data_IF_696342410206
#
_entry.id   IF_696342410206
#
_cell.length_a   1.000
_cell.length_b   1.000
_cell.length_c   1.000
_cell.angle_alpha   90.00
_cell.angle_beta   90.00
_cell.angle_gamma   90.00
#
_symmetry.space_group_name_H-M   'P 1'
#
loop_
_entity.id
_entity.type
_entity.pdbx_description
1 polymer ?
#
# COMPACT_ATOMS: atom_id res chain seq x y z
N UNK A 1 1.81 -0.33 22.60
CA UNK A 1 3.07 -0.19 21.34
C UNK A 1 2.40 1.21 20.60
N UNK A 2 2.98 1.62 19.98
CA UNK A 2 2.92 2.49 19.06
C UNK A 2 2.45 1.94 17.97
N UNK A 3 1.17 2.14 17.26
CA UNK A 3 0.47 1.00 16.16
C UNK A 3 0.01 1.93 15.22
N UNK A 4 0.43 1.76 13.74
CA UNK A 4 0.19 2.14 12.63
C UNK A 4 -0.66 1.68 11.60
N UNK A 5 -2.04 2.02 11.05
CA UNK A 5 -2.36 1.25 10.12
C UNK A 5 -1.98 1.68 8.83
N UNK A 6 -0.61 1.24 8.11
CA UNK A 6 0.06 1.80 7.03
C UNK A 6 -0.31 1.81 5.56
N UNK A 7 -2.08 1.37 5.52
CA UNK A 7 -2.19 1.39 4.41
C UNK A 7 -3.99 1.38 4.39
N UNK A 8 -4.40 2.39 4.06
CA UNK A 8 -5.99 2.78 4.20
C UNK A 8 -6.22 3.37 3.18
N UNK A 9 -7.84 3.98 3.19
CA UNK A 9 -8.49 5.14 1.89
C UNK A 9 -9.18 5.83 2.31
N UNK A 10 -9.86 7.08 2.14
CA UNK A 10 -10.98 7.74 2.85
C UNK A 10 -11.26 7.82 0.84
N UNK A 11 -12.64 8.25 0.67
CA UNK A 11 -13.41 9.20 -0.34
C UNK A 11 -14.92 9.57 -0.48
N UNK A 12 -14.91 10.60 -1.47
CA UNK A 12 -16.39 10.56 -1.71
C UNK A 12 -16.68 10.57 -3.08
N UNK A 13 -17.88 10.01 -3.02
CA UNK A 13 -18.06 9.59 -5.08
C UNK A 13 -18.21 10.76 -5.41
N UNK A 14 -18.90 11.97 -5.18
CA UNK A 14 -19.40 13.08 -5.57
C UNK A 14 -17.88 13.82 -6.11
N UNK A 15 -16.80 13.46 -6.26
CA UNK A 15 -15.48 13.81 -6.99
C UNK A 15 -15.82 13.47 -8.15
N UNK A 16 -15.72 12.12 -8.15
CA UNK A 16 -16.17 11.81 -9.92
C UNK A 16 -15.30 11.02 -10.66
N UNK A 17 -13.88 11.24 -9.92
CA UNK A 17 -12.47 10.99 -10.15
C UNK A 17 -12.24 9.37 -10.09
N UNK A 18 -13.25 8.47 -9.35
CA UNK A 18 -13.02 6.69 -8.76
C UNK A 18 -13.17 6.34 -10.45
N UNK A 19 -13.17 6.21 -11.50
CA UNK A 19 -13.34 5.40 -12.84
C UNK A 19 -13.42 4.05 -11.86
N UNK A 20 -12.56 3.80 -11.12
CA UNK A 20 -12.33 2.34 -11.01
C UNK A 20 -13.68 1.47 -10.00
N UNK A 21 -14.51 2.51 -9.52
CA UNK A 21 -15.64 2.60 -8.29
C UNK A 21 -16.87 2.20 -9.51
N UNK A 22 -17.14 1.28 -10.05
CA UNK A 22 -18.62 1.02 -10.74
C UNK A 22 -19.97 0.81 -9.72
N UNK A 23 -20.82 1.86 -9.20
CA UNK A 23 -21.74 1.66 -8.43
C UNK A 23 -22.91 0.45 -9.04
N UNK A 24 -22.74 0.63 -10.28
CA UNK A 24 -23.47 -0.54 -11.22
C UNK A 24 -23.27 -2.03 -11.38
N UNK A 25 -21.72 -2.01 -10.63
CA UNK A 25 -21.42 -3.30 -10.28
C UNK A 25 -21.76 -3.63 -9.30
N UNK A 26 -22.51 -4.74 -8.95
CA UNK A 26 -22.66 -5.61 -7.62
C UNK A 26 -21.65 -6.37 -7.16
N UNK A 27 -20.66 -6.33 -6.94
CA UNK A 27 -19.26 -6.77 -6.34
C UNK A 27 -19.50 -5.57 -5.76
N UNK A 28 -18.92 -4.54 -6.69
CA UNK A 28 -18.15 -3.10 -5.54
C UNK A 28 -19.42 -2.20 -4.43
N UNK A 29 -20.86 -3.05 -4.59
CA UNK A 29 -21.59 -2.40 -3.75
C UNK A 29 -20.99 -2.69 -1.87
N UNK A 30 -20.35 -3.37 -1.57
CA UNK A 30 -20.23 -2.86 -0.10
C UNK A 30 -18.92 -1.71 -0.39
N UNK A 31 -18.42 -1.19 -1.36
CA UNK A 31 -17.67 0.38 -1.12
C UNK A 31 -18.25 1.24 -2.22
N UNK A 32 -18.91 1.15 -2.48
CA UNK A 32 -19.66 2.11 -3.43
C UNK A 32 -20.51 2.93 -2.83
N UNK A 33 -20.12 3.42 -2.09
CA UNK A 33 -20.70 4.95 -1.06
C UNK A 33 -19.16 5.55 -0.53
N UNK A 34 -19.53 6.70 -0.15
CA UNK A 34 -18.80 7.81 0.68
C UNK A 34 -17.79 6.97 2.14
N UNK A 35 -16.54 7.23 2.51
CA UNK A 35 -15.71 6.54 3.29
C UNK A 35 -15.06 7.66 4.05
N UNK A 36 -15.78 8.57 5.22
CA UNK A 36 -15.13 9.51 5.76
C UNK A 36 -13.83 9.38 6.76
N UNK A 37 -12.78 10.20 7.08
CA UNK A 37 -11.76 10.28 7.62
C UNK A 37 -12.31 9.99 9.00
N UNK A 38 -13.71 10.20 9.75
CA UNK A 38 -14.41 9.67 10.92
C UNK A 38 -14.68 8.64 11.03
N UNK A 39 -15.05 8.08 10.06
CA UNK A 39 -15.54 6.77 10.15
C UNK A 39 -14.30 5.72 10.46
N UNK A 40 -12.95 5.92 9.63
CA UNK A 40 -11.57 5.67 9.63
C UNK A 40 -11.39 5.90 11.09
N UNK A 41 -11.35 7.11 11.50
CA UNK A 41 -10.88 7.03 13.15
C UNK A 41 -11.68 6.10 14.34
N UNK A 42 -12.94 5.66 13.67
CA UNK A 42 -13.70 4.67 14.70
C UNK A 42 -13.36 3.31 14.23
N UNK A 43 -12.58 3.27 13.42
CA UNK A 43 -12.23 1.75 13.10
C UNK A 43 -10.70 1.11 14.01
N UNK A 44 -10.32 2.72 13.65
CA UNK A 44 -8.61 2.48 14.49
C UNK A 44 -8.71 2.40 16.20
N UNK A 45 -9.57 3.64 16.51
CA UNK A 45 -10.62 3.78 18.14
C UNK A 45 -10.50 2.26 18.30
N UNK A 46 -11.76 1.38 17.38
CA UNK A 46 -11.84 0.34 18.15
C UNK A 46 -10.52 -0.99 18.72
N UNK A 47 -9.72 -0.34 18.08
CA UNK A 47 -8.15 -1.38 17.78
C UNK A 47 -7.58 -0.67 18.43
N UNK A 48 -7.00 0.18 19.06
CA UNK A 48 -6.09 0.94 19.87
C UNK A 48 -5.30 1.24 18.54
N UNK A 49 -5.23 1.32 17.62
CA UNK A 49 -4.45 1.76 16.30
C UNK A 49 -4.45 3.34 16.39
N UNK A 50 -3.29 4.07 16.76
CA UNK A 50 -3.07 5.40 16.93
C UNK A 50 -3.20 6.28 15.69
N UNK A 51 -2.76 5.96 14.34
CA UNK A 51 -2.07 6.40 13.19
C UNK A 51 -2.62 5.82 12.16
N UNK A 52 -3.08 6.69 11.08
CA UNK A 52 -3.04 5.97 9.84
C UNK A 52 -2.25 6.54 8.55
N UNK A 53 -1.85 5.98 7.38
CA UNK A 53 -1.31 6.30 6.22
C UNK A 53 -2.34 6.45 5.33
N UNK A 54 -3.07 7.42 5.11
CA UNK A 54 -4.19 7.10 4.11
C UNK A 54 -3.77 7.53 2.41
N UNK A 55 -3.74 6.43 1.52
CA UNK A 55 -3.10 6.36 0.32
C UNK A 55 -4.27 6.64 -0.80
N UNK A 56 -3.73 7.49 -2.05
CA UNK A 56 -4.65 7.98 -2.77
C UNK A 56 -5.65 6.23 -3.33
N UNK A 57 -6.46 6.87 -3.95
CA UNK A 57 -7.66 5.66 -4.34
C UNK A 57 -8.01 6.41 -5.62
N UNK A 58 -7.68 7.38 -6.48
CA UNK A 58 -8.07 8.29 -7.68
C UNK A 58 -6.81 8.47 -7.89
N UNK A 59 -6.38 8.43 -9.28
CA UNK A 59 -5.07 8.67 -10.28
C UNK A 59 -5.22 10.17 -10.61
N UNK A 60 -5.17 10.94 -9.53
CA UNK A 60 -5.58 12.61 -9.70
C UNK A 60 -4.48 13.60 -8.88
N UNK A 61 -3.99 14.37 -9.21
CA UNK A 61 -3.79 15.60 -8.27
C UNK A 61 -4.75 16.29 -7.30
N UNK A 62 -6.05 16.34 -8.22
CA UNK A 62 -7.18 16.59 -7.71
C UNK A 62 -7.71 15.97 -6.01
N UNK A 63 -7.52 14.48 -6.14
CA UNK A 63 -7.51 13.61 -5.19
C UNK A 63 -6.41 14.09 -3.77
N UNK A 64 -5.07 14.26 -4.66
CA UNK A 64 -4.02 14.21 -3.51
C UNK A 64 -4.37 15.48 -2.69
N UNK A 65 -4.66 16.52 -3.64
CA UNK A 65 -4.85 18.16 -3.07
C UNK A 65 -5.93 17.65 -1.09
N UNK A 66 -7.42 17.10 -2.00
CA UNK A 66 -8.22 16.97 -1.16
C UNK A 66 -8.27 15.77 -0.08
N UNK A 67 -6.74 14.77 -0.26
CA UNK A 67 -6.38 14.09 0.84
C UNK A 67 -5.79 15.17 1.98
N UNK A 68 -5.07 16.04 1.04
CA UNK A 68 -4.16 16.77 2.39
C UNK A 68 -5.10 17.54 3.16
N UNK A 69 -5.89 18.12 2.66
CA UNK A 69 -6.89 19.09 3.45
C UNK A 69 -7.70 18.00 4.47
N UNK A 70 -8.20 16.72 4.42
CA UNK A 70 -8.38 15.76 5.33
C UNK A 70 -7.68 15.86 6.02
N UNK A 71 -6.56 15.33 5.85
CA UNK A 71 -5.26 15.31 6.65
C UNK A 71 -5.38 16.22 7.57
N UNK A 72 -5.30 17.43 7.74
CA UNK A 72 -5.45 19.11 8.26
C UNK A 72 -6.23 18.84 9.10
N UNK A 73 -7.64 18.28 8.62
CA UNK A 73 -8.49 18.43 10.36
C UNK A 73 -8.74 16.97 11.00
N UNK A 74 -7.94 16.21 10.18
CA UNK A 74 -7.25 14.56 11.46
C UNK A 74 -6.43 14.08 11.93
N UNK A 75 -6.29 14.19 13.04
CA UNK A 75 -4.74 13.87 14.02
C UNK A 75 -4.78 12.67 13.67
N UNK A 76 -5.29 11.84 13.50
CA UNK A 76 -5.19 10.28 13.29
C UNK A 76 -4.58 10.15 11.76
N UNK A 77 -4.44 10.91 10.86
CA UNK A 77 -4.12 10.73 9.35
C UNK A 77 -2.67 11.53 9.30
N UNK A 78 -2.03 10.63 9.62
CA UNK A 78 -0.57 10.99 10.03
C UNK A 78 0.30 11.12 8.41
N UNK A 79 0.05 10.32 7.93
CA UNK A 79 0.70 10.67 6.59
C UNK A 79 -0.37 10.77 5.29
N UNK A 80 -0.31 11.56 3.70
CA UNK A 80 -0.90 10.87 3.15
C UNK A 80 0.31 10.42 1.90
N UNK A 81 -0.01 9.41 1.40
CA UNK A 81 0.19 9.02 -0.35
C UNK A 81 -0.22 9.36 -1.19
N UNK A 82 0.00 10.89 -1.95
CA UNK A 82 -0.88 10.92 -3.22
C UNK A 82 -0.69 10.14 -4.78
N UNK A 83 -0.63 11.14 -5.64
CA UNK A 83 -0.58 10.97 -7.21
C UNK A 83 -0.34 12.04 -7.62
N UNK A 84 1.01 11.77 -9.06
CA UNK A 84 1.30 13.24 -9.59
C UNK A 84 1.56 12.02 -10.96
N UNK A 85 1.11 13.00 -12.33
CA UNK A 85 1.06 12.32 -13.57
C UNK A 85 3.06 11.86 -13.51
N UNK A 86 3.54 10.94 -13.43
CA UNK A 86 5.23 10.78 -13.80
C UNK A 86 5.62 10.80 -15.02
N UNK A 87 4.95 11.26 -16.16
CA UNK A 87 5.16 11.54 -17.52
C UNK A 87 5.15 12.96 -17.72
N UNK A 88 4.57 13.56 -16.86
CA UNK A 88 4.50 15.03 -17.00
C UNK A 88 5.92 15.82 -17.48
N UNK A 89 5.86 16.92 -18.02
CA UNK A 89 7.39 17.47 -18.43
C UNK A 89 7.62 18.19 -17.40
N UNK A 90 6.62 19.18 -16.70
CA UNK A 90 6.89 19.66 -15.22
C UNK A 90 6.90 19.08 -14.22
N UNK A 91 7.29 17.62 -14.08
CA UNK A 91 6.98 16.66 -12.83
C UNK A 91 7.88 17.47 -11.79
N UNK A 92 9.08 17.78 -11.71
CA UNK A 92 9.82 18.37 -10.66
C UNK A 92 9.14 19.35 -10.53
N UNK A 93 8.14 20.11 -10.48
CA UNK A 93 8.02 21.86 -9.96
C UNK A 93 6.50 20.89 -9.91
N UNK A 94 5.62 20.71 -10.11
CA UNK A 94 4.19 19.63 -9.30
C UNK A 94 4.88 18.97 -7.88
N UNK A 95 6.17 18.06 -8.18
CA UNK A 95 6.51 17.24 -6.93
C UNK A 95 6.48 18.33 -5.53
N UNK A 96 7.59 19.16 -6.42
CA UNK A 96 8.01 20.12 -5.29
C UNK A 96 6.72 20.74 -4.37
N UNK A 97 5.49 21.62 -5.51
CA UNK A 97 4.65 22.53 -5.26
C UNK A 97 3.72 21.34 -4.13
N UNK A 98 3.70 19.95 -4.53
CA UNK A 98 2.58 19.23 -3.34
C UNK A 98 3.39 18.75 -2.09
N UNK A 99 5.12 18.72 -2.23
CA UNK A 99 5.68 18.25 -1.16
C UNK A 99 5.90 19.34 0.25
N UNK A 100 5.43 21.04 -0.46
CA UNK A 100 5.29 21.66 0.71
C UNK A 100 4.24 21.39 1.88
N UNK A 101 3.39 20.45 1.68
CA UNK A 101 2.42 19.75 2.59
C UNK A 101 3.21 18.96 3.53
N UNK A 102 3.46 18.79 4.59
CA UNK A 102 4.17 18.55 5.36
C UNK A 102 3.26 16.96 5.67
N UNK A 103 2.18 16.75 5.12
CA UNK A 103 1.40 15.58 5.60
C UNK A 103 1.44 14.94 4.06
N UNK A 104 1.84 15.15 3.00
CA UNK A 104 2.20 14.72 2.08
C UNK A 104 4.15 13.44 2.04
N UNK A 105 3.38 12.35 2.18
CA UNK A 105 4.86 11.19 2.36
C UNK A 105 5.48 10.22 1.27
N UNK A 106 4.54 10.38 0.75
CA UNK A 106 4.80 9.47 -0.58
C UNK A 106 3.55 9.70 -1.82
N UNK A 107 4.05 9.24 -2.99
CA UNK A 107 3.47 8.92 -4.47
C UNK A 107 3.10 7.60 -4.65
N UNK A 108 1.94 7.59 -5.41
CA UNK A 108 1.67 5.79 -5.70
C UNK A 108 0.76 6.02 -7.30
N UNK A 109 1.70 5.90 -8.06
CA UNK A 109 1.16 5.59 -9.52
C UNK A 109 0.41 4.46 -9.34
N UNK A 110 -0.88 4.31 -10.40
CA UNK A 110 -1.25 3.00 -10.59
C UNK A 110 -0.71 2.00 -11.25
N UNK A 111 0.23 0.98 -11.02
CA UNK A 111 1.21 0.61 -11.95
C UNK A 111 0.48 -0.71 -12.31
N UNK A 112 -0.20 -0.96 -11.53
CA UNK A 112 -1.17 -2.48 -11.66
C UNK A 112 -1.85 -2.45 -12.96
N UNK A 113 -2.18 -1.37 -13.10
CA UNK A 113 -3.16 -1.23 -14.38
C UNK A 113 -3.09 -0.63 -15.34
N UNK A 114 -1.37 -0.50 -15.87
CA UNK A 114 -0.53 -0.50 -16.70
C UNK A 114 0.27 -1.46 -17.13
N UNK A 115 0.94 -1.12 -18.35
CA UNK A 115 2.09 -2.23 -18.94
C UNK A 115 2.77 -2.75 -18.20
N UNK A 116 3.26 -3.80 -17.73
CA UNK A 116 4.38 -4.76 -16.89
C UNK A 116 5.73 -3.68 -16.92
N UNK A 117 6.09 -3.12 -18.49
CA UNK A 117 7.13 -2.42 -18.62
C UNK A 117 7.07 -1.32 -18.50
N UNK A 118 6.16 -0.27 -18.09
CA UNK A 118 5.37 1.06 -18.22
C UNK A 118 6.87 1.76 -17.20
N UNK A 119 7.17 1.45 -16.57
CA UNK A 119 7.84 2.07 -15.48
C UNK A 119 9.19 2.21 -16.49
N UNK A 120 9.44 1.11 -17.16
CA UNK A 120 10.94 0.90 -17.63
C UNK A 120 10.91 2.52 -19.11
N UNK A 121 9.35 2.41 -19.69
CA UNK A 121 9.54 3.22 -20.85
C UNK A 121 9.64 4.67 -20.20
N UNK A 122 9.34 5.14 -19.13
CA UNK A 122 9.37 6.06 -19.03
C UNK A 122 10.23 7.01 -18.29
N UNK A 123 10.90 8.52 -18.59
CA UNK A 123 11.98 8.43 -17.99
C UNK A 123 12.21 8.80 -16.90
N UNK A 124 12.46 7.35 -16.15
CA UNK A 124 12.72 7.30 -14.41
C UNK A 124 13.48 7.79 -13.67
N UNK A 125 14.72 7.71 -14.68
CA UNK A 125 15.49 8.83 -13.92
C UNK A 125 14.88 10.06 -13.31
N UNK A 126 14.39 10.51 -13.97
CA UNK A 126 13.58 11.72 -13.96
C UNK A 126 12.70 11.53 -12.50
N UNK A 127 11.88 11.01 -12.93
CA UNK A 127 10.64 10.43 -11.68
C UNK A 127 11.11 9.97 -10.76
N UNK A 128 12.26 9.44 -10.62
CA UNK A 128 12.70 8.91 -9.08
C UNK A 128 13.47 10.07 -8.42
N UNK A 129 14.46 11.11 -9.42
CA UNK A 129 15.19 11.90 -8.54
C UNK A 129 14.15 13.07 -8.05
N UNK A 130 13.01 13.38 -8.76
CA UNK A 130 12.21 14.43 -7.94
C UNK A 130 11.50 14.17 -6.69
N UNK A 131 11.07 12.71 -7.01
CA UNK A 131 10.42 12.26 -5.44
C UNK A 131 11.91 12.57 -4.25
N UNK A 132 13.10 11.87 -4.80
CA UNK A 132 14.07 12.04 -3.66
C UNK A 132 14.53 13.19 -3.12
N UNK A 133 14.85 14.41 -4.18
CA UNK A 133 14.80 15.79 -3.55
C UNK A 133 13.93 15.92 -2.98
N UNK A 134 12.44 15.74 -3.27
CA UNK A 134 11.30 16.16 -2.54
C UNK A 134 11.29 15.26 -0.73
N UNK A 135 11.91 14.17 -0.72
CA UNK A 135 12.06 13.70 0.42
C UNK A 135 10.91 12.72 0.68
N UNK A 136 10.23 12.46 -0.86
CA UNK A 136 8.97 11.79 -0.92
C UNK A 136 9.40 9.98 -1.29
N UNK A 137 8.20 9.08 -0.86
CA UNK A 137 8.72 7.80 -0.75
C UNK A 137 7.64 7.24 -2.20
N UNK A 138 7.91 5.95 -2.56
CA UNK A 138 7.54 5.72 -3.87
C UNK A 138 6.69 4.60 -3.27
N UNK A 139 5.35 4.50 -3.82
CA UNK A 139 4.48 2.95 -3.04
C UNK A 139 4.77 2.62 -4.16
N UNK A 140 4.83 1.43 -4.87
CA UNK A 140 4.65 0.43 -5.41
C UNK A 140 3.23 -0.58 -5.84
N UNK A 141 2.38 -0.32 -6.55
CA UNK A 141 1.07 -0.81 -6.41
C UNK A 141 1.09 -1.71 -7.99
N UNK A 142 1.72 -2.82 -7.54
CA UNK A 142 2.40 -3.52 -8.26
C UNK A 142 1.52 -4.93 -8.75
N UNK A 143 1.71 -5.75 -9.88
CA UNK A 143 1.95 -7.01 -9.95
C UNK A 143 2.31 -8.20 -9.96
N UNK A 144 2.59 -9.46 -10.06
CA UNK A 144 3.86 -10.43 -10.24
C UNK A 144 4.59 -10.12 -11.65
N UNK A 145 3.56 -9.54 -12.79
CA UNK A 145 4.46 -9.07 -13.99
C UNK A 145 5.52 -7.97 -13.97
N UNK A 146 4.88 -6.88 -12.73
CA UNK A 146 5.74 -5.71 -12.91
C UNK A 146 6.72 -6.00 -11.76
N UNK A 147 7.08 -6.99 -11.53
CA UNK A 147 8.43 -6.80 -10.20
C UNK A 147 9.59 -6.84 -11.00
N UNK A 148 9.82 -7.56 -12.17
CA UNK A 148 11.50 -7.81 -12.65
C UNK A 148 11.54 -5.96 -12.84
N UNK A 149 10.84 -5.58 -13.33
CA UNK A 149 10.25 -4.35 -13.81
C UNK A 149 11.09 -2.99 -12.84
N UNK A 150 10.37 -3.65 -11.51
CA UNK A 150 10.21 -2.69 -10.61
C UNK A 150 11.95 -3.02 -9.87
N UNK A 151 12.34 -4.47 -10.06
CA UNK A 151 13.94 -4.28 -9.26
C UNK A 151 15.23 -3.54 -10.24
N UNK A 152 14.77 -3.52 -11.44
CA UNK A 152 15.50 -2.53 -12.35
C UNK A 152 15.61 -1.37 -12.26
N UNK A 153 14.42 -0.80 -11.92
CA UNK A 153 14.49 0.59 -11.37
C UNK A 153 14.83 0.48 -9.98
N UNK A 154 14.93 0.37 -8.98
CA UNK A 154 15.25 -0.07 -7.99
C UNK A 154 17.04 0.11 -7.99
N UNK A 155 17.59 -1.35 -8.30
CA UNK A 155 18.98 -1.08 -8.24
C UNK A 155 19.71 0.01 -9.63
N UNK A 156 18.88 0.70 -10.21
CA UNK A 156 19.04 2.23 -10.35
C UNK A 156 19.48 3.06 -9.56
N UNK A 157 18.44 3.11 -9.03
CA UNK A 157 18.05 4.38 -8.02
C UNK A 157 17.91 3.87 -6.39
N UNK A 158 19.04 3.58 -6.10
CA UNK A 158 19.23 3.05 -4.64
C UNK A 158 18.85 3.63 -3.85
N UNK A 159 18.58 5.26 -3.58
CA UNK A 159 18.49 6.00 -2.77
C UNK A 159 16.81 6.61 -2.74
N UNK A 160 16.01 5.87 -3.52
CA UNK A 160 14.73 6.03 -3.91
C UNK A 160 13.79 4.83 -2.49
N UNK A 161 13.39 5.73 -1.38
CA UNK A 161 13.00 4.82 -0.23
C UNK A 161 11.47 4.04 -1.53
N UNK A 162 11.46 2.83 -1.10
CA UNK A 162 10.39 2.03 -2.30
C UNK A 162 9.17 1.42 -1.12
N UNK A 163 8.60 1.70 -1.14
CA UNK A 163 7.45 -0.06 -0.43
C UNK A 163 6.67 -0.47 -1.36
N UNK A 164 6.35 -1.84 -1.29
CA UNK A 164 5.52 -2.92 -2.11
C UNK A 164 4.38 -2.74 -1.55
N UNK A 165 3.23 -2.50 -2.25
CA UNK A 165 1.55 -2.11 -1.69
C UNK A 165 1.19 -3.49 -1.78
N UNK A 166 0.82 -4.62 -0.69
CA UNK A 166 -0.16 -5.38 -0.89
C UNK A 166 0.37 -7.03 -1.19
N UNK A 167 1.67 -7.11 -0.74
CA UNK A 167 2.97 -8.41 -0.96
C UNK A 167 2.22 -8.20 -2.78
N UNK A 168 2.55 -6.92 -3.35
CA UNK A 168 2.72 -7.41 -4.90
C UNK A 168 1.33 -7.95 -5.33
N UNK A 169 0.36 -7.88 -4.44
CA UNK A 169 -1.02 -8.94 -4.91
C UNK A 169 -0.40 -10.52 -6.03
N UNK A 170 -0.36 -11.31 -4.74
CA UNK A 170 0.05 -12.75 -5.29
C UNK A 170 -1.68 -13.21 -5.58
N UNK A 171 -1.38 -13.88 -6.93
CA UNK A 171 -2.41 -14.53 -7.76
C UNK A 171 -2.86 -16.03 -6.85
N UNK A 172 -3.30 -15.90 -5.40
CA UNK A 172 -3.87 -16.71 -4.20
C UNK A 172 -5.10 -17.31 -5.14
N UNK A 173 -6.27 -17.06 -5.73
CA UNK A 173 -6.84 -17.37 -6.24
C UNK A 173 -6.84 -17.99 -7.70
N UNK A 174 -5.54 -18.06 -8.04
CA UNK A 174 -5.39 -18.93 -9.00
C UNK A 174 -5.29 -20.07 -8.83
N UNK A 175 -5.23 -21.05 -9.81
CA UNK A 175 -4.40 -22.62 -9.95
C UNK A 175 -3.12 -22.78 -9.55
N UNK A 176 -2.67 -23.73 -8.89
CA UNK A 176 -1.34 -23.86 -8.30
C UNK A 176 -0.12 -24.29 -9.47
N UNK A 177 -0.75 -24.06 -11.03
CA UNK A 177 0.27 -24.26 -11.86
C UNK A 177 0.16 -22.84 -12.65
N UNK A 178 -0.35 -22.10 -11.89
CA UNK A 178 -0.39 -20.66 -13.10
C UNK A 178 0.95 -19.68 -12.55
N UNK A 179 1.87 -19.51 -13.78
CA UNK A 179 3.03 -19.14 -13.96
C UNK A 179 3.12 -17.52 -12.76
N UNK A 180 1.85 -17.18 -12.33
CA UNK A 180 1.92 -16.10 -11.68
C UNK A 180 2.58 -16.21 -10.39
N UNK A 181 2.22 -17.61 -9.84
CA UNK A 181 2.75 -17.92 -8.74
C UNK A 181 4.67 -17.98 -8.46
N UNK A 182 5.02 -18.16 -9.79
CA UNK A 182 6.61 -18.04 -9.66
C UNK A 182 7.24 -16.63 -9.79
N UNK A 183 6.44 -16.24 -10.87
CA UNK A 183 7.51 -14.46 -11.24
C UNK A 183 7.10 -14.07 -10.07
N UNK A 184 5.98 -14.10 -9.10
CA UNK A 184 5.93 -13.36 -7.39
C UNK A 184 6.68 -13.93 -6.78
N UNK A 185 7.10 -15.18 -6.61
CA UNK A 185 7.71 -15.64 -5.77
C UNK A 185 9.30 -15.39 -5.97
N UNK A 186 9.91 -15.33 -7.23
CA UNK A 186 10.88 -15.19 -7.62
C UNK A 186 11.68 -13.21 -7.61
N UNK A 187 10.62 -12.74 -8.26
CA UNK A 187 10.23 -11.43 -8.12
C UNK A 187 10.53 -10.78 -6.72
N UNK A 188 9.65 -10.94 -5.76
CA UNK A 188 9.52 -11.10 -4.35
C UNK A 188 10.74 -11.07 -3.16
N UNK A 189 11.36 -12.43 -3.65
CA UNK A 189 12.74 -12.79 -3.06
C UNK A 189 13.74 -11.85 -3.29
N UNK A 190 13.89 -11.50 -5.10
CA UNK A 190 15.06 -10.98 -5.24
C UNK A 190 14.73 -9.41 -5.10
N UNK A 191 13.36 -8.92 -5.18
CA UNK A 191 13.27 -7.34 -4.51
C UNK A 191 13.88 -7.56 -2.80
N UNK A 192 13.46 -8.01 -2.47
CA UNK A 192 13.92 -8.42 -0.55
C UNK A 192 15.57 -8.12 -0.53
N UNK A 193 16.38 -9.44 -1.30
CA UNK A 193 17.43 -9.77 -1.35
C UNK A 193 18.65 -8.67 -1.98
N UNK A 194 17.75 -8.23 -3.17
CA UNK A 194 18.90 -7.15 -4.05
C UNK A 194 18.48 -6.06 -3.94
N UNK A 195 17.61 -5.03 -3.10
CA UNK A 195 17.12 -3.83 -2.81
C UNK A 195 16.83 -3.58 -1.45
N UNK A 196 16.62 -2.29 -0.78
CA UNK A 196 16.00 -2.08 0.62
C UNK A 196 14.80 -1.44 0.34
N UNK A 197 14.03 -2.04 -0.34
CA UNK A 197 12.50 -2.18 -0.30
C UNK A 197 11.75 -2.80 1.24
N UNK A 198 10.82 -2.30 1.32
CA UNK A 198 10.14 -2.34 2.26
C UNK A 198 8.39 -2.92 1.56
N UNK A 199 7.30 -3.95 2.52
CA UNK A 199 6.59 -4.41 1.92
C UNK A 199 5.32 -4.36 3.15
N UNK A 200 4.07 -3.44 2.16
CA UNK A 200 2.98 -3.52 3.32
C UNK A 200 2.19 -5.09 3.23
N UNK A 201 2.13 -5.69 4.19
CA UNK A 201 0.97 -6.80 4.89
C UNK A 201 -0.50 -6.07 4.76
N UNK A 202 -1.15 -5.94 3.42
CA UNK A 202 -2.32 -5.47 3.19
C UNK A 202 -3.17 -6.05 1.75
N UNK A 203 -4.24 -5.79 1.72
CA UNK A 203 -4.93 -6.53 0.30
C UNK A 203 -4.61 -7.70 -0.04
N UNK A 204 -4.87 -8.56 1.14
CA UNK A 204 -4.41 -10.12 1.05
C UNK A 204 -5.75 -11.09 0.64
N UNK A 205 -6.26 -10.38 1.02
CA UNK A 205 -7.70 -11.10 1.27
C UNK A 205 -8.24 -10.97 0.04
N UNK A 206 -8.21 -9.42 -0.24
CA UNK A 206 -9.05 -9.47 -2.04
C UNK A 206 -8.27 -10.42 -3.30
N UNK A 207 -7.22 -11.09 -3.00
CA UNK A 207 -6.23 -12.08 -3.42
C UNK A 207 -7.09 -13.01 -3.77
N UNK A 208 -7.43 -14.03 -2.63
CA UNK A 208 -8.05 -14.94 -2.16
C UNK A 208 -9.21 -15.35 -3.26
N UNK A 209 -9.52 -17.06 -3.46
CA UNK A 209 -10.09 -17.56 -3.86
C UNK A 209 -11.46 -17.72 -2.63
N UNK A 210 -12.75 -17.22 -3.08
CA UNK A 210 -13.80 -17.93 -1.85
C UNK A 210 -13.41 -18.70 -1.17
N UNK A 211 -13.11 -19.71 -1.30
CA UNK A 211 -12.78 -21.28 -0.67
C UNK A 211 -11.89 -21.23 0.31
N UNK A 212 -10.84 -20.17 -0.15
CA UNK A 212 -9.70 -20.10 0.57
C UNK A 212 -10.15 -18.87 1.69
N UNK A 213 -11.44 -17.76 1.62
CA UNK A 213 -11.78 -16.94 2.29
C UNK A 213 -12.78 -17.61 3.46
N UNK A 214 -13.04 -19.09 3.62
CA UNK A 214 -13.64 -19.45 4.17
C UNK A 214 -12.98 -20.47 5.50
N UNK A 215 -11.59 -20.26 5.12
CA UNK A 215 -10.45 -21.32 5.51
C UNK A 215 -9.13 -20.55 5.68
N UNK A 216 -8.91 -19.07 5.87
CA UNK A 216 -8.26 -18.10 5.15
C UNK A 216 -6.91 -19.25 5.78
N UNK A 217 -6.38 -18.77 7.10
CA UNK A 217 -5.61 -19.19 8.40
C UNK A 217 -3.95 -19.75 7.49
N UNK A 218 -4.36 -21.38 6.92
CA UNK A 218 -3.04 -22.14 6.35
C UNK A 218 -2.66 -20.92 5.12
N UNK A 219 -3.37 -20.61 4.11
CA UNK A 219 -2.78 -19.99 3.07
C UNK A 219 -2.20 -18.67 3.23
N UNK A 220 -2.65 -17.81 4.55
CA UNK A 220 -2.41 -16.65 4.74
C UNK A 220 -1.09 -16.76 5.92
N UNK A 221 -0.83 -17.33 6.36
CA UNK A 221 0.26 -17.77 7.36
C UNK A 221 1.65 -18.02 6.91
N UNK A 222 0.99 -19.08 5.77
CA UNK A 222 2.34 -19.78 4.93
C UNK A 222 3.17 -18.17 4.07
N UNK A 223 2.06 -17.67 3.49
CA UNK A 223 2.44 -16.37 2.94
C UNK A 223 3.41 -15.35 3.66
N UNK A 224 2.88 -14.90 5.44
CA UNK A 224 2.88 -13.94 5.90
C UNK A 224 4.25 -14.84 6.47
N UNK A 225 4.98 -15.94 6.46
CA UNK A 225 5.96 -16.47 7.21
C UNK A 225 7.00 -16.64 5.94
N UNK A 226 6.50 -16.76 4.80
CA UNK A 226 7.22 -16.71 3.44
C UNK A 226 8.65 -15.10 3.47
N UNK A 227 6.76 -14.08 3.35
CA UNK A 227 7.49 -12.67 2.82
C UNK A 227 8.44 -11.73 4.15
N UNK A 228 7.92 -12.75 5.77
CA UNK A 228 8.63 -12.63 6.76
C UNK A 228 9.99 -12.90 6.50
N UNK A 229 10.18 -14.30 6.17
CA UNK A 229 11.68 -14.42 5.74
C UNK A 229 12.33 -13.87 4.60
N UNK A 230 11.73 -13.34 3.86
CA UNK A 230 12.62 -12.21 2.83
C UNK A 230 12.81 -10.70 3.28
N UNK A 231 11.75 -10.19 3.85
CA UNK A 231 12.40 -8.84 4.39
C UNK A 231 12.50 -8.78 5.53
N UNK A 232 12.13 -9.30 6.41
CA UNK A 232 12.15 -9.37 8.38
C UNK A 232 11.60 -8.41 8.75
N UNK A 233 10.94 -8.24 9.95
CA UNK A 233 10.08 -7.47 10.08
C UNK A 233 10.52 -5.81 10.27
N UNK A 234 11.41 -5.42 10.27
CA UNK A 234 11.61 -4.27 10.25
C UNK A 234 11.34 -3.65 8.82
N UNK A 235 11.39 -4.52 7.54
CA UNK A 235 10.51 -3.98 6.41
C UNK A 235 9.39 -4.39 5.73
N UNK A 236 8.62 -4.58 7.31
CA UNK A 236 7.12 -5.16 7.10
C UNK A 236 6.41 -4.24 7.85
N UNK A 237 5.48 -3.92 6.87
CA UNK A 237 4.37 -3.06 7.37
C UNK A 237 2.74 -3.67 7.58
N UNK A 238 2.08 -3.45 8.83
CA UNK A 238 0.56 -3.74 8.78
C UNK A 238 -0.05 -2.41 7.97
N UNK A 239 -1.15 -3.43 7.12
CA UNK A 239 -2.03 -1.99 6.70
C UNK A 239 -3.29 -2.94 6.65
N UNK A 240 -4.44 -1.79 6.98
CA UNK A 240 -6.09 -2.90 6.57
C UNK A 240 -6.51 -2.76 5.41
N UNK A 241 -5.17 -1.80 4.09
CA UNK A 241 -6.29 -1.77 2.66
C UNK A 241 -8.09 -1.41 3.05
N UNK A 242 -8.45 -1.10 4.29
CA UNK A 242 -9.97 -0.42 3.81
C UNK A 242 -10.01 0.96 3.46
N UNK A 243 -11.14 1.22 2.92
CA UNK A 243 -12.55 -0.14 3.12
C UNK A 243 -12.80 -0.73 1.50
N UNK A 244 -11.49 -0.75 1.17
CA UNK A 244 -11.02 -1.98 -0.48
C UNK A 244 -11.07 -3.48 0.14
N UNK A 245 -10.79 -3.51 1.49
CA UNK A 245 -10.66 -4.94 2.59
C UNK A 245 -12.44 -5.16 2.54
N UNK A 246 -13.32 -4.42 2.71
CA UNK A 246 -14.85 -4.89 3.05
C UNK A 246 -15.47 -5.92 1.39
N UNK A 247 -14.36 -5.98 0.27
CA UNK A 247 -14.86 -6.69 -0.82
C UNK A 247 -13.88 -8.03 0.15
N UNK A 248 -13.69 -8.47 0.80
CA UNK A 248 -13.31 -10.01 0.76
C UNK A 248 -13.57 -9.76 2.72
N UNK A 249 -14.04 -9.24 3.21
CA UNK A 249 -13.57 -9.21 4.65
C UNK A 249 -14.66 -7.98 5.06
N UNK A 250 -13.94 -7.47 6.91
CA UNK A 250 -13.72 -6.82 7.43
C UNK A 250 -12.74 -6.30 8.40
N UNK A 251 -12.43 -4.76 8.48
CA UNK A 251 -11.66 -4.21 9.64
C UNK A 251 -11.15 -4.81 10.28
N UNK A 252 -12.15 -5.46 11.46
CA UNK A 252 -11.82 -6.14 12.57
C UNK A 252 -11.59 -7.61 12.52
N UNK A 253 -12.11 -8.16 10.97
CA UNK A 253 -11.75 -9.60 10.81
C UNK A 253 -10.37 -9.77 10.58
N UNK A 254 -9.99 -8.38 9.34
CA UNK A 254 -8.21 -8.85 8.95
C UNK A 254 -7.62 -8.44 10.52
N UNK A 255 -7.81 -7.17 11.25
CA UNK A 255 -6.89 -7.25 12.37
C UNK A 255 -7.34 -8.92 13.58
N UNK A 256 -8.03 -9.12 13.56
CA UNK A 256 -7.97 -10.54 14.63
C UNK A 256 -7.14 -11.34 13.89
N UNK A 257 -7.14 -11.36 12.69
CA UNK A 257 -6.73 -12.38 11.54
C UNK A 257 -5.26 -12.69 11.86
N UNK A 258 -4.73 -11.20 11.49
CA UNK A 258 -3.29 -10.61 11.30
C UNK A 258 -2.66 -10.59 12.75
N UNK A 259 -3.51 -10.36 14.12
CA UNK A 259 -3.00 -10.44 15.14
C UNK A 259 -2.91 -12.01 16.27
N UNK A 260 -3.55 -12.61 15.20
CA UNK A 260 -3.20 -14.50 15.88
C UNK A 260 -2.13 -14.82 15.30
N UNK A 261 -1.56 -14.21 13.77
CA UNK A 261 -0.65 -14.69 13.52
C UNK A 261 1.16 -14.11 14.28
N UNK A 262 0.68 -12.68 14.58
CA UNK A 262 1.35 -11.92 15.15
C UNK A 262 1.83 -12.27 16.39
N UNK A 263 1.12 -13.02 17.15
CA UNK A 263 1.46 -13.67 18.68
C UNK A 263 2.29 -14.78 18.19
N UNK A 264 2.69 -15.52 17.58
CA UNK A 264 3.75 -16.57 17.18
C UNK A 264 5.10 -15.88 17.01
N UNK A 265 5.05 -14.22 17.09
CA UNK A 265 6.37 -13.71 17.03
C UNK A 265 6.95 -13.28 18.29
N UNK A 266 8.14 -12.67 18.20
CA UNK A 266 8.73 -11.56 18.84
C UNK A 266 7.71 -10.75 19.28
N UNK A 267 7.94 -9.58 20.57
CA UNK A 267 7.59 -8.58 20.86
C UNK A 267 7.68 -7.44 20.07
N UNK A 268 9.17 -7.54 20.09
CA UNK A 268 10.21 -6.72 18.98
C UNK A 268 9.49 -6.67 17.42
N UNK A 269 9.67 -8.28 16.89
CA UNK A 269 9.27 -8.39 15.27
C UNK A 269 7.69 -7.54 15.45
N UNK A 270 6.70 -7.66 16.32
CA UNK A 270 5.06 -7.12 16.30
C UNK A 270 5.43 -6.18 16.21
N UNK A 271 6.01 -5.41 16.82
CA UNK A 271 6.48 -3.72 17.36
C UNK A 271 6.78 -2.97 15.68
N UNK A 272 7.75 -3.63 15.49
CA UNK A 272 8.09 -3.65 14.05
C UNK A 272 7.01 -3.33 13.01
N UNK A 273 6.06 -4.58 12.83
CA UNK A 273 5.33 -4.90 11.68
C UNK A 273 4.27 -4.00 11.93
N UNK A 274 4.05 -3.68 12.96
CA UNK A 274 2.56 -3.30 13.62
C UNK A 274 2.69 -1.62 13.65
N UNK A 275 4.05 -1.21 13.40
CA UNK A 275 4.08 0.43 13.85
C UNK A 275 5.62 1.18 13.22
N UNK A 276 6.53 0.72 14.40
CA UNK A 276 7.69 1.47 14.31
C UNK A 276 8.37 1.38 12.43
N UNK A 277 8.15 -0.06 11.70
CA UNK A 277 8.64 0.38 10.28
C UNK A 277 7.66 0.82 10.02
N UNK A 278 6.73 1.30 9.80
CA UNK A 278 5.52 2.33 8.96
C UNK A 278 6.04 3.90 9.50
N UNK A 279 6.19 3.96 10.83
CA UNK A 279 6.69 5.14 11.43
C UNK A 279 7.89 5.74 11.06
N UNK A 280 9.02 5.06 10.84
CA UNK A 280 10.47 4.78 10.08
C UNK A 280 10.48 5.67 8.83
N UNK A 281 9.56 4.41 8.11
CA UNK A 281 9.26 5.15 6.81
C UNK A 281 8.63 5.73 6.14
N UNK A 282 7.79 6.49 7.11
CA UNK A 282 6.57 7.65 6.63
C UNK A 282 7.11 8.61 7.62
N UNK A 283 8.18 8.68 8.15
CA UNK A 283 8.36 9.85 9.44
C UNK A 283 6.93 10.31 10.15
N UNK A 284 6.57 9.25 10.70
CA UNK A 284 5.09 9.53 11.06
C UNK A 284 5.43 9.66 12.50
N UNK A 285 5.53 10.57 13.54
CA UNK A 285 5.68 10.56 14.79
C UNK A 285 4.22 9.70 15.68
N UNK A 286 5.01 9.53 16.84
CA UNK A 286 3.33 9.29 18.05
C UNK A 286 2.67 10.27 18.33
#
# INVERSE_FOLDING_TARGET
MFQVDAHCHIWTLDRGDYGWLDAANPAMAPIARDFTAAELKARLDQRGIARAVVVQAAPTEAETRWLLDQARGADHIAAVVGWVDLTTPDLTERVAALATDPALRGIRPMLQDLAPDWLATQPWAGWATALQDAGLRFDALVRPAHLETLLCVLKANPGLPVVIDHVAKPALGAPPDDPRHELWRGGMARLAGETGACCKLSGILTEMAPSQLAQPRETLFALLDQVLGWFGAERLMWGSDWPVLRLAGSYGGWHALSAEWLAGLSAEARGQITGASAARFYGVTQ
#
